data_IF_477492084485
#
_entry.id   IF_477492084485
#
_cell.length_a   1.000
_cell.length_b   1.000
_cell.length_c   1.000
_cell.angle_alpha   90.00
_cell.angle_beta   90.00
_cell.angle_gamma   90.00
#
_symmetry.space_group_name_H-M   'P 1'
#
loop_
_entity.id
_entity.type
_entity.pdbx_description
1 polymer ?
#
# COMPACT_ATOMS: atom_id res chain seq x y z
N UNK A 1 -26.77 -20.15 11.67
CA UNK A 1 -26.12 -20.81 11.14
C UNK A 1 -26.62 -20.85 9.63
N UNK A 2 -25.56 -21.27 8.56
CA UNK A 2 -25.80 -20.40 7.54
C UNK A 2 -25.52 -22.10 6.06
N UNK A 3 -25.92 -22.23 5.35
CA UNK A 3 -26.20 -23.13 4.60
C UNK A 3 -25.41 -22.99 3.32
N UNK A 4 -24.84 -24.09 2.30
CA UNK A 4 -24.41 -24.02 1.12
C UNK A 4 -26.34 -24.24 0.32
N UNK A 5 -25.87 -23.96 -1.03
CA UNK A 5 -27.25 -24.31 -1.54
C UNK A 5 -27.39 -25.88 -2.06
N UNK A 6 -26.48 -26.73 -1.45
CA UNK A 6 -26.60 -28.46 -1.61
C UNK A 6 -26.91 -28.79 -0.15
N UNK A 7 -27.24 -27.82 0.92
CA UNK A 7 -27.62 -28.38 2.08
C UNK A 7 -26.57 -28.75 3.38
N UNK A 8 -25.16 -28.33 3.17
CA UNK A 8 -24.44 -28.14 3.77
C UNK A 8 -24.06 -27.20 4.87
N UNK A 9 -24.02 -27.51 6.07
CA UNK A 9 -24.36 -25.83 7.47
C UNK A 9 -23.32 -26.19 8.00
N UNK A 10 -22.77 -24.87 7.96
CA UNK A 10 -21.82 -24.27 8.60
C UNK A 10 -22.61 -23.09 9.56
N UNK A 11 -21.36 -22.98 10.70
CA UNK A 11 -21.54 -21.86 11.82
C UNK A 11 -21.21 -20.17 11.16
N UNK A 12 -22.09 -19.23 12.01
CA UNK A 12 -21.78 -17.61 11.27
C UNK A 12 -20.29 -17.45 11.52
N UNK A 13 -19.96 -17.73 12.04
CA UNK A 13 -18.22 -17.69 12.82
C UNK A 13 -17.78 -18.06 11.62
N UNK A 14 -17.84 -19.27 11.35
CA UNK A 14 -16.86 -19.94 10.44
C UNK A 14 -17.02 -19.32 8.96
N UNK A 15 -18.18 -19.41 8.33
CA UNK A 15 -18.23 -17.95 7.31
C UNK A 15 -17.88 -16.99 7.53
N UNK A 16 -17.70 -16.50 8.39
CA UNK A 16 -16.99 -14.55 8.81
C UNK A 16 -15.75 -15.04 8.51
N UNK A 17 -14.99 -15.96 9.51
CA UNK A 17 -14.05 -16.16 8.98
C UNK A 17 -13.00 -16.54 7.70
N UNK A 18 -13.89 -17.53 6.90
CA UNK A 18 -13.36 -17.95 5.73
C UNK A 18 -13.76 -16.50 4.32
N UNK A 19 -14.76 -15.76 4.65
CA UNK A 19 -15.37 -14.16 3.74
C UNK A 19 -13.61 -13.86 4.46
N UNK A 20 -13.86 -13.26 5.68
CA UNK A 20 -12.61 -12.43 5.82
C UNK A 20 -10.98 -12.77 5.22
N UNK A 21 -10.45 -13.88 5.11
CA UNK A 21 -9.52 -14.58 4.92
C UNK A 21 -9.45 -14.06 3.46
N UNK A 22 -10.71 -14.42 2.35
CA UNK A 22 -11.04 -14.89 0.86
C UNK A 22 -10.94 -13.16 0.61
N UNK A 23 -11.73 -11.79 1.11
CA UNK A 23 -11.40 -11.00 0.99
C UNK A 23 -10.08 -10.11 1.10
N UNK A 24 -9.97 -10.28 2.33
CA UNK A 24 -9.00 -9.60 2.93
C UNK A 24 -7.50 -9.75 2.30
N UNK A 25 -7.40 -11.10 2.31
CA UNK A 25 -6.22 -11.78 1.45
C UNK A 25 -6.04 -12.18 -0.25
N UNK A 26 -7.31 -12.78 -0.40
CA UNK A 26 -7.06 -12.88 -1.90
C UNK A 26 -7.60 -12.17 -2.39
N UNK A 27 -8.60 -11.03 -1.87
CA UNK A 27 -9.34 -10.25 -2.83
C UNK A 27 -10.80 -10.72 -4.22
N UNK A 28 -11.42 -11.63 -3.14
CA UNK A 28 -12.28 -12.25 -4.25
C UNK A 28 -13.69 -12.04 -3.57
N UNK A 29 -14.64 -12.08 -4.07
CA UNK A 29 -15.89 -12.07 -3.79
C UNK A 29 -16.82 -13.69 -3.90
N UNK A 30 -16.78 -14.41 -5.37
CA UNK A 30 -16.76 -15.61 -5.05
C UNK A 30 -16.60 -16.29 -4.19
N UNK A 31 -17.47 -16.92 -3.45
CA UNK A 31 -17.10 -17.64 -1.79
C UNK A 31 -17.96 -19.52 -2.30
N UNK A 32 -16.85 -20.29 -2.15
CA UNK A 32 -16.85 -21.64 -2.16
C UNK A 32 -17.37 -22.61 -1.24
N UNK A 33 -17.97 -23.52 -1.29
CA UNK A 33 -18.73 -24.30 -0.02
C UNK A 33 -17.39 -24.69 0.50
N UNK A 34 -17.25 -24.67 1.57
CA UNK A 34 -15.97 -25.54 2.17
C UNK A 34 -16.38 -26.90 2.86
N UNK A 35 -16.97 -27.53 2.22
CA UNK A 35 -17.59 -29.15 2.13
C UNK A 35 -16.50 -30.02 0.95
N UNK A 36 -16.10 -31.28 1.70
CA UNK A 36 -15.02 -31.68 0.74
C UNK A 36 -15.77 -32.20 -0.47
N UNK A 37 -15.60 -31.95 -1.83
CA UNK A 37 -16.08 -32.21 -3.06
C UNK A 37 -17.15 -31.68 -3.37
N UNK A 38 -17.41 -30.19 -2.56
CA UNK A 38 -18.19 -29.52 -2.79
C UNK A 38 -18.31 -28.09 -4.46
N UNK A 39 -18.41 -28.12 -5.13
CA UNK A 39 -17.99 -27.26 -6.08
C UNK A 39 -19.14 -25.86 -6.52
N UNK A 40 -20.19 -25.93 -5.13
CA UNK A 40 -21.44 -24.75 -5.24
C UNK A 40 -20.94 -23.78 -4.37
N UNK A 41 -21.44 -22.87 -5.09
CA UNK A 41 -20.72 -21.40 -4.21
C UNK A 41 -21.74 -20.85 -3.09
N UNK A 42 -21.55 -20.25 -1.89
CA UNK A 42 -22.30 -19.63 -1.39
C UNK A 42 -23.20 -18.33 -2.12
N UNK A 43 -24.65 -18.02 -1.80
CA UNK A 43 -25.32 -17.39 -2.45
C UNK A 43 -24.87 -15.75 -1.45
N UNK A 44 -24.91 -14.79 -2.32
CA UNK A 44 -24.35 -13.54 -1.80
C UNK A 44 -25.15 -13.10 -0.57
N UNK A 45 -26.47 -13.28 -0.75
CA UNK A 45 -27.27 -13.12 0.50
C UNK A 45 -27.24 -13.61 1.55
N UNK A 46 -26.85 -14.83 1.96
CA UNK A 46 -26.48 -15.65 2.91
C UNK A 46 -25.29 -14.93 3.33
N UNK A 47 -24.05 -15.14 2.32
CA UNK A 47 -22.97 -14.52 2.92
C UNK A 47 -23.26 -12.80 3.63
N UNK A 48 -23.71 -11.93 3.26
CA UNK A 48 -24.17 -10.78 3.46
C UNK A 48 -24.88 -11.08 5.27
N UNK A 49 -25.77 -12.05 5.16
CA UNK A 49 -26.38 -11.94 6.28
C UNK A 49 -25.91 -12.66 7.57
N UNK A 50 -24.31 -13.18 7.30
CA UNK A 50 -23.45 -13.66 8.43
C UNK A 50 -22.51 -12.66 8.72
N UNK A 51 -22.46 -12.15 8.08
CA UNK A 51 -20.87 -10.89 7.82
C UNK A 51 -21.09 -10.13 8.92
N UNK A 52 -20.51 -9.80 9.82
CA UNK A 52 -19.87 -8.68 10.90
C UNK A 52 -19.46 -7.30 10.53
N UNK A 53 -20.45 -6.28 10.43
CA UNK A 53 -20.22 -4.96 9.54
C UNK A 53 -19.14 -4.53 8.92
N UNK A 54 -18.03 -5.27 9.72
CA UNK A 54 -16.88 -4.30 9.41
C UNK A 54 -16.56 -5.04 7.94
N UNK A 55 -16.97 -6.20 8.29
CA UNK A 55 -16.40 -7.67 7.14
C UNK A 55 -17.36 -7.43 5.76
N UNK A 56 -18.86 -7.05 6.16
CA UNK A 56 -19.69 -6.40 5.20
C UNK A 56 -19.22 -5.05 4.13
N UNK A 57 -19.26 -4.34 4.59
CA UNK A 57 -18.41 -3.08 3.96
C UNK A 57 -17.52 -3.59 2.94
N UNK A 58 -16.52 -3.85 3.63
CA UNK A 58 -15.32 -4.62 2.49
C UNK A 58 -15.71 -5.17 1.58
N UNK A 59 -16.43 -6.25 1.69
CA UNK A 59 -16.92 -6.99 0.64
C UNK A 59 -17.81 -6.46 -0.36
N UNK A 60 -18.64 -5.06 0.14
CA UNK A 60 -19.36 -4.45 -0.60
C UNK A 60 -18.61 -3.78 -1.57
N UNK A 61 -17.57 -2.95 -0.67
CA UNK A 61 -16.52 -2.67 -1.62
C UNK A 61 -15.82 -2.95 -2.70
N UNK A 62 -15.37 -4.53 -2.66
CA UNK A 62 -14.91 -5.46 -3.36
C UNK A 62 -16.11 -5.83 -4.29
N UNK A 63 -17.21 -6.53 -4.47
CA UNK A 63 -18.10 -6.92 -5.27
C UNK A 63 -18.70 -5.32 -6.02
N UNK A 64 -18.31 -4.34 -6.01
CA UNK A 64 -18.57 -2.60 -6.13
C UNK A 64 -17.65 -3.15 -7.35
N UNK A 65 -16.55 -2.78 -6.81
CA UNK A 65 -15.34 -2.89 -7.67
C UNK A 65 -14.94 -4.23 -8.58
N UNK A 66 -15.20 -4.98 -8.47
CA UNK A 66 -15.81 -6.29 -9.68
C UNK A 66 -16.92 -6.42 -10.10
N UNK A 67 -17.75 -5.96 -9.94
CA UNK A 67 -18.80 -4.99 -10.95
C UNK A 67 -18.57 -4.15 -11.92
N UNK A 68 -17.96 -3.18 -11.44
CA UNK A 68 -16.80 -1.82 -12.44
C UNK A 68 -16.47 -3.04 -13.79
N UNK A 69 -15.11 -3.72 -12.91
CA UNK A 69 -14.55 -4.18 -13.79
C UNK A 69 -15.13 -4.93 -14.88
N UNK A 70 -16.13 -5.42 -14.70
CA UNK A 70 -16.57 -6.95 -15.38
C UNK A 70 -17.67 -5.95 -16.44
N UNK A 71 -17.84 -4.97 -16.80
CA UNK A 71 -18.14 -4.02 -17.99
C UNK A 71 -19.98 -3.97 -17.42
N UNK A 72 -20.64 -4.35 -16.40
CA UNK A 72 -21.49 -4.20 -15.87
C UNK A 72 -22.18 -2.67 -15.70
N UNK A 73 -21.17 -2.04 -15.34
CA UNK A 73 -21.43 -0.26 -15.50
C UNK A 73 -20.74 0.00 -16.77
N UNK A 74 -20.99 1.16 -17.73
CA UNK A 74 -20.39 2.21 -18.67
C UNK A 74 -18.91 2.43 -17.81
N UNK A 75 -17.75 1.49 -17.83
CA UNK A 75 -16.79 1.77 -17.06
C UNK A 75 -16.38 3.34 -17.63
N UNK A 76 -16.13 3.87 -18.40
CA UNK A 76 -16.19 5.44 -18.88
C UNK A 76 -16.95 6.74 -18.08
N UNK A 77 -18.05 6.17 -17.48
CA UNK A 77 -18.64 7.59 -16.30
C UNK A 77 -18.79 7.08 -15.11
N UNK A 78 -18.03 5.89 -14.87
CA UNK A 78 -17.56 6.11 -13.12
C UNK A 78 -17.00 6.58 -12.74
N UNK A 79 -17.06 7.63 -12.06
CA UNK A 79 -15.75 8.12 -11.26
C UNK A 79 -15.72 8.15 -9.63
N UNK A 80 -14.41 7.91 -9.06
CA UNK A 80 -14.52 7.97 -7.57
C UNK A 80 -13.90 9.31 -6.92
N UNK A 81 -14.75 9.83 -5.83
CA UNK A 81 -13.87 11.08 -5.03
C UNK A 81 -12.43 10.18 -4.49
N UNK A 82 -11.11 11.33 -4.66
CA UNK A 82 -9.80 10.92 -4.01
C UNK A 82 -9.78 10.50 -3.02
N UNK A 83 -10.96 11.70 -1.73
CA UNK A 83 -11.00 11.50 -0.53
C UNK A 83 -11.47 10.62 0.67
N UNK A 84 -12.74 10.31 -0.40
CA UNK A 84 -13.44 9.83 0.57
C UNK A 84 -14.19 8.45 -0.37
N UNK A 85 -13.36 7.95 -1.67
CA UNK A 85 -13.99 7.19 -1.90
C UNK A 85 -15.17 6.73 -3.06
N UNK A 86 -15.95 7.88 -2.60
CA UNK A 86 -17.44 7.81 -2.91
C UNK A 86 -17.43 7.86 -4.47
N UNK A 87 -18.46 7.23 -4.89
CA UNK A 87 -18.29 6.41 -6.26
C UNK A 87 -19.61 7.49 -6.88
N UNK A 88 -19.69 7.65 -8.21
CA UNK A 88 -21.12 7.97 -9.00
C UNK A 88 -20.65 7.92 -10.53
N UNK A 89 -21.95 7.80 -11.14
CA UNK A 89 -22.03 7.63 -12.45
C UNK A 89 -22.10 9.14 -12.87
N UNK A 90 -21.64 9.48 -14.03
CA UNK A 90 -21.52 11.21 -14.56
C UNK A 90 -22.27 10.64 -15.97
N UNK A 91 -22.65 12.09 -16.47
CA UNK A 91 -22.90 11.76 -17.56
C UNK A 91 -21.72 12.57 -18.70
N UNK A 92 -21.50 11.64 -20.04
CA UNK A 92 -20.90 11.87 -20.71
C UNK A 92 -20.83 13.41 -21.26
N UNK A 93 -20.76 14.22 -20.71
CA UNK A 93 -20.20 15.57 -20.98
C UNK A 93 -19.73 16.46 -19.73
N UNK A 94 -19.98 16.07 -18.33
CA UNK A 94 -19.70 16.42 -17.48
C UNK A 94 -18.10 16.54 -17.24
N UNK A 95 -17.63 17.54 -16.80
CA UNK A 95 -16.14 17.96 -16.39
C UNK A 95 -15.43 17.60 -14.77
N UNK A 96 -17.11 17.88 -14.22
CA UNK A 96 -16.40 18.19 -12.84
C UNK A 96 -17.30 17.17 -12.20
N UNK A 97 -16.35 16.72 -11.40
CA UNK A 97 -17.09 15.98 -10.18
C UNK A 97 -17.60 16.52 -9.01
N UNK A 98 -18.32 16.68 -8.63
CA UNK A 98 -18.84 16.74 -7.10
C UNK A 98 -19.36 16.03 -6.06
N UNK A 99 -18.37 15.78 -5.55
CA UNK A 99 -18.91 14.46 -3.96
C UNK A 99 -19.93 15.19 -3.55
N UNK A 100 -20.94 14.23 -3.05
CA UNK A 100 -22.32 14.41 -2.35
C UNK A 100 -21.55 14.05 -0.97
N UNK A 101 -20.73 13.33 -0.65
CA UNK A 101 -20.41 12.95 0.53
C UNK A 101 -19.27 14.02 1.14
N UNK A 102 -18.52 14.26 0.28
CA UNK A 102 -17.54 15.95 1.22
C UNK A 102 -17.40 16.75 0.64
N UNK A 103 -18.35 16.97 -0.55
CA UNK A 103 -18.75 18.25 -0.97
C UNK A 103 -17.22 18.85 -1.79
N UNK A 104 -16.03 18.05 -1.65
CA UNK A 104 -15.07 18.42 -2.75
C UNK A 104 -15.37 17.99 -4.08
N UNK A 105 -14.77 19.43 -4.89
CA UNK A 105 -15.56 19.60 -6.27
C UNK A 105 -13.75 19.48 -7.19
N UNK A 106 -13.99 18.06 -7.71
CA UNK A 106 -12.26 17.32 -8.57
C UNK A 106 -12.96 17.97 -10.39
N UNK A 107 -11.24 17.51 -11.10
CA UNK A 107 -11.94 17.65 -11.83
C UNK A 107 -11.90 15.77 -12.41
N UNK A 108 -13.12 15.58 -13.36
CA UNK A 108 -13.45 14.11 -13.65
C UNK A 108 -12.18 13.14 -14.42
N UNK A 109 -11.24 14.04 -14.97
CA UNK A 109 -10.49 13.59 -15.92
C UNK A 109 -8.39 13.36 -15.24
N UNK A 110 -8.71 14.52 -14.07
CA UNK A 110 -7.22 14.51 -13.83
C UNK A 110 -7.57 14.26 -12.46
N UNK A 111 -8.42 14.41 -11.99
CA UNK A 111 -8.92 14.44 -10.34
C UNK A 111 -8.36 15.34 -8.99
N UNK A 112 -7.53 16.49 -10.22
CA UNK A 112 -7.38 17.82 -8.79
C UNK A 112 -8.47 18.59 -8.84
N UNK A 113 -8.20 18.91 -7.71
CA UNK A 113 -9.26 20.04 -7.13
C UNK A 113 -9.83 21.42 -8.66
N UNK A 114 -10.94 21.19 -8.64
CA UNK A 114 -11.79 21.99 -9.18
C UNK A 114 -11.22 24.35 -9.74
N UNK A 115 -11.37 24.23 -8.63
CA UNK A 115 -11.08 25.51 -8.12
C UNK A 115 -9.50 25.94 -8.52
N UNK A 116 -8.05 25.42 -8.43
CA UNK A 116 -7.05 25.25 -9.03
C UNK A 116 -7.10 25.00 -10.66
N UNK A 117 -8.13 24.16 -11.25
CA UNK A 117 -8.12 23.20 -12.72
C UNK A 117 -8.90 24.57 -13.37
N UNK A 118 -9.73 25.37 -12.94
CA UNK A 118 -10.79 26.03 -13.82
C UNK A 118 -10.08 27.04 -14.81
N UNK A 119 -9.71 26.88 -16.26
CA UNK A 119 -9.73 27.40 -17.08
C UNK A 119 -8.12 27.01 -17.65
N UNK A 120 -8.04 26.13 -17.40
CA UNK A 120 -6.31 25.13 -17.63
C UNK A 120 -6.89 23.86 -18.24
N UNK A 121 -6.13 23.47 -19.13
CA UNK A 121 -5.87 21.99 -19.20
C UNK A 121 -5.78 20.97 -18.59
N UNK A 122 -6.24 19.96 -17.99
CA UNK A 122 -5.47 18.62 -17.81
C UNK A 122 -3.86 18.58 -17.90
N UNK A 123 -3.55 18.32 -19.48
CA UNK A 123 -2.52 18.68 -19.83
C UNK A 123 -1.26 19.35 -19.36
N UNK A 124 -1.69 20.31 -18.78
CA UNK A 124 -0.87 22.36 -18.84
C UNK A 124 -0.56 21.48 -17.17
N UNK A 125 -1.61 20.95 -16.39
CA UNK A 125 -1.22 20.79 -15.00
C UNK A 125 -0.47 19.38 -14.46
N UNK A 126 -0.65 18.31 -15.48
CA UNK A 126 -0.01 17.21 -15.33
C UNK A 126 1.69 17.77 -15.94
N UNK A 127 2.05 18.89 -16.29
CA UNK A 127 3.52 19.41 -17.05
C UNK A 127 3.70 20.39 -15.68
N UNK A 128 2.65 20.46 -15.04
CA UNK A 128 3.17 21.56 -13.24
C UNK A 128 4.63 20.87 -12.67
N UNK A 129 5.41 21.64 -13.09
CA UNK A 129 7.02 20.89 -12.35
C UNK A 129 6.86 20.33 -10.77
N UNK A 130 6.03 20.88 -10.24
CA UNK A 130 5.55 20.80 -8.48
C UNK A 130 5.06 19.43 -8.56
N UNK A 131 4.16 19.03 -9.52
CA UNK A 131 3.16 17.71 -9.43
C UNK A 131 4.01 17.05 -9.82
N UNK A 132 5.26 16.70 -10.97
CA UNK A 132 6.35 15.81 -11.24
C UNK A 132 7.35 15.84 -10.01
N UNK A 133 7.72 16.41 -9.51
CA UNK A 133 8.55 17.01 -8.56
C UNK A 133 8.54 16.11 -7.44
N UNK A 134 6.99 16.06 -6.77
CA UNK A 134 6.02 15.58 -6.13
C UNK A 134 6.40 13.88 -6.18
N UNK A 135 5.94 13.54 -7.11
CA UNK A 135 6.09 12.67 -7.89
C UNK A 135 7.41 11.65 -8.01
N UNK A 136 7.88 12.37 -8.05
CA UNK A 136 9.70 11.81 -8.36
C UNK A 136 9.94 11.40 -6.61
N UNK A 137 9.78 12.76 -5.91
CA UNK A 137 9.67 12.32 -4.39
C UNK A 137 9.25 11.65 -3.62
N UNK A 138 7.98 10.79 -3.89
CA UNK A 138 7.21 10.13 -3.30
C UNK A 138 7.76 8.61 -3.77
N UNK A 139 8.32 8.75 -4.86
CA UNK A 139 8.87 7.20 -5.55
C UNK A 139 10.00 6.81 -5.15
N UNK A 140 11.10 8.02 -4.99
CA UNK A 140 12.08 7.91 -4.36
C UNK A 140 12.36 7.05 -2.40
N UNK A 141 11.26 8.13 -2.18
CA UNK A 141 11.30 8.10 -0.18
C UNK A 141 10.52 5.99 -0.47
N UNK A 142 9.55 5.76 -1.26
CA UNK A 142 9.32 4.54 -1.34
C UNK A 142 10.44 3.93 -1.62
N UNK A 143 11.20 3.86 -2.80
CA UNK A 143 12.14 3.02 -3.02
C UNK A 143 13.34 3.18 -2.06
N UNK A 144 13.58 3.62 -1.36
CA UNK A 144 14.66 3.87 -0.40
C UNK A 144 14.28 3.11 1.52
N UNK A 145 12.66 2.91 1.23
CA UNK A 145 12.39 1.73 2.30
C UNK A 145 12.48 0.47 1.48
N UNK A 146 12.43 0.26 0.79
CA UNK A 146 12.39 -1.24 -0.24
C UNK A 146 13.87 -1.91 -0.75
N UNK A 147 14.02 -2.69 -0.72
CA UNK A 147 15.32 -4.15 -0.80
C UNK A 147 14.48 -4.81 -1.89
N UNK A 148 15.76 -4.47 -3.31
CA UNK A 148 14.99 -5.67 -4.05
C UNK A 148 16.08 -6.65 -4.23
N UNK A 149 15.16 -7.42 -4.57
CA UNK A 149 16.14 -9.23 -4.85
C UNK A 149 16.92 -8.95 -5.92
N UNK A 150 18.43 -9.81 -5.68
CA UNK A 150 18.90 -9.27 -7.12
C UNK A 150 18.81 -10.35 -8.08
N UNK A 151 17.92 -11.34 -7.57
CA UNK A 151 17.79 -12.58 -8.88
C UNK A 151 16.32 -12.27 -9.41
N UNK A 152 15.26 -12.17 -8.32
CA UNK A 152 14.11 -11.79 -9.21
C UNK A 152 13.45 -10.62 -9.35
N UNK A 153 14.33 -9.25 -8.76
CA UNK A 153 13.82 -7.85 -8.73
C UNK A 153 12.28 -7.80 -7.83
N UNK A 154 12.03 -8.69 -6.54
CA UNK A 154 11.50 -9.05 -6.24
C UNK A 154 11.30 -7.15 -5.13
N UNK A 155 11.05 -6.25 -4.62
CA UNK A 155 10.69 -5.48 -3.96
C UNK A 155 10.39 -5.91 -2.16
N UNK A 156 11.23 -5.57 -1.53
CA UNK A 156 11.36 -6.72 0.07
C UNK A 156 11.17 -5.58 0.85
N UNK A 157 10.28 -5.39 2.28
CA UNK A 157 10.12 -4.55 3.26
C UNK A 157 10.31 -5.04 4.34
N UNK A 158 11.56 -4.47 5.11
CA UNK A 158 11.73 -5.78 6.33
C UNK A 158 11.15 -4.17 7.62
N UNK A 159 10.15 -5.21 8.14
CA UNK A 159 9.29 -4.13 9.35
C UNK A 159 10.44 -4.78 10.79
N UNK A 160 10.95 -5.93 11.04
CA UNK A 160 11.70 -6.41 12.24
C UNK A 160 12.38 -7.82 11.81
N UNK A 161 12.95 -7.74 12.65
CA UNK A 161 14.43 -9.27 12.57
C UNK A 161 16.05 -9.03 12.41
N UNK A 162 16.35 -9.97 11.98
CA UNK A 162 17.95 -10.14 11.40
C UNK A 162 18.14 -9.28 9.91
N UNK A 163 19.24 -8.90 9.31
CA UNK A 163 19.66 -8.66 8.39
C UNK A 163 20.01 -9.12 7.25
N UNK A 164 19.73 -10.72 7.61
CA UNK A 164 20.02 -12.18 6.98
C UNK A 164 18.34 -11.90 5.91
N UNK A 165 18.07 -11.35 4.66
CA UNK A 165 17.06 -12.22 4.09
C UNK A 165 17.09 -13.16 3.09
N UNK A 166 16.09 -13.79 2.69
CA UNK A 166 15.71 -14.99 2.39
C UNK A 166 14.44 -14.23 1.17
N UNK A 167 14.70 -14.60 0.09
CA UNK A 167 13.77 -14.04 -1.03
C UNK A 167 12.71 -15.08 -1.20
N UNK A 168 11.80 -15.16 -1.70
CA UNK A 168 10.62 -16.29 -2.16
C UNK A 168 11.25 -17.08 -3.27
N UNK A 169 12.38 -15.92 -4.20
CA UNK A 169 13.37 -17.23 -5.13
C UNK A 169 14.29 -18.26 -4.64
N UNK A 170 14.42 -18.28 -3.25
CA UNK A 170 15.70 -18.99 -2.37
C UNK A 170 16.98 -18.23 -2.38
N UNK A 171 16.60 -16.53 -3.12
CA UNK A 171 18.14 -16.26 -2.66
C UNK A 171 18.03 -15.79 -1.81
N UNK A 172 19.48 -15.67 -1.43
CA UNK A 172 19.93 -14.22 0.36
C UNK A 172 20.92 -13.25 0.11
N UNK A 173 20.56 -12.47 0.30
CA UNK A 173 21.19 -11.16 0.70
C UNK A 173 21.28 -10.44 1.70
N UNK A 174 21.87 -9.79 1.99
CA UNK A 174 21.79 -8.93 3.51
C UNK A 174 21.24 -7.52 2.75
N UNK A 175 20.42 -7.20 3.81
CA UNK A 175 19.87 -6.14 4.05
C UNK A 175 19.92 -4.19 4.11
N UNK A 176 21.60 -4.41 4.57
CA UNK A 176 22.55 -3.70 4.77
C UNK A 176 23.28 -3.05 3.43
N UNK A 177 23.98 -3.91 3.21
CA UNK A 177 24.96 -4.09 1.79
C UNK A 177 24.26 -4.42 0.75
N UNK A 178 23.30 -5.20 0.68
CA UNK A 178 22.58 -5.57 -0.69
C UNK A 178 23.05 -6.75 -1.35
N UNK A 179 24.34 -7.04 -0.93
CA UNK A 179 25.60 -7.89 -1.71
C UNK A 179 25.08 -9.57 -1.77
N UNK A 180 25.00 -10.48 -2.29
CA UNK A 180 24.05 -11.95 -2.32
C UNK A 180 25.16 -12.30 -1.23
N UNK A 181 24.18 -13.28 -0.38
CA UNK A 181 24.95 -13.86 0.88
C UNK A 181 25.42 -15.70 0.41
N UNK A 182 26.01 -16.88 0.76
CA UNK A 182 26.40 -17.15 0.25
C UNK A 182 25.25 -18.18 0.81
N UNK A 183 24.62 -19.62 -0.23
CA UNK A 183 23.22 -20.40 -0.27
C UNK A 183 23.59 -21.08 1.55
N UNK A 184 25.02 -21.44 1.55
CA UNK A 184 25.55 -22.84 2.31
C UNK A 184 25.93 -22.55 3.80
N UNK A 185 26.53 -21.08 3.80
CA UNK A 185 26.79 -20.25 5.12
C UNK A 185 26.42 -19.07 4.72
N UNK A 186 25.12 -18.44 4.77
CA UNK A 186 24.73 -17.01 5.00
C UNK A 186 24.94 -16.38 6.00
N UNK A 187 25.52 -16.67 6.73
CA UNK A 187 26.02 -16.16 8.36
C UNK A 187 27.24 -15.73 8.44
N UNK A 188 28.02 -16.04 7.38
CA UNK A 188 29.48 -15.83 7.26
C UNK A 188 29.69 -14.16 7.26
N UNK A 189 28.93 -13.54 6.40
CA UNK A 189 29.02 -12.38 6.08
C UNK A 189 28.75 -11.46 7.06
N UNK A 190 28.50 -11.87 8.13
CA UNK A 190 28.04 -11.28 9.33
C UNK A 190 28.98 -11.58 10.73
N UNK A 191 29.04 -10.10 11.47
CA UNK A 191 29.93 -9.82 12.26
C UNK A 191 29.42 -11.04 13.63
N UNK A 192 30.47 -11.73 14.34
CA UNK A 192 30.07 -12.40 15.48
C UNK A 192 30.47 -12.16 16.33
N UNK A 193 31.03 -10.46 16.55
CA UNK A 193 31.83 -9.84 17.91
C UNK A 193 30.71 -9.67 18.69
N UNK A 194 30.69 -9.72 20.29
CA UNK A 194 29.38 -9.53 21.28
C UNK A 194 29.87 -7.93 20.91
N UNK A 195 28.32 -7.47 20.93
CA UNK A 195 28.16 -5.92 21.01
C UNK A 195 27.54 -5.37 22.44
N UNK A 196 28.01 -4.55 22.99
CA UNK A 196 26.93 -3.53 24.05
C UNK A 196 25.83 -2.74 22.54
N UNK A 197 24.69 -2.77 23.60
CA UNK A 197 23.70 -2.03 22.88
C UNK A 197 23.75 -1.15 22.19
N UNK A 198 24.63 0.29 22.83
CA UNK A 198 25.29 1.41 22.24
C UNK A 198 25.64 1.58 21.01
N UNK A 199 26.45 0.35 20.82
CA UNK A 199 27.77 0.60 19.67
C UNK A 199 26.89 0.55 17.94
N UNK A 200 27.17 1.60 17.67
CA UNK A 200 26.91 2.04 16.01
C UNK A 200 27.83 1.24 15.17
N UNK A 201 28.66 0.11 15.79
CA UNK A 201 29.37 -0.69 14.58
C UNK A 201 29.89 -1.81 15.61
N UNK A 202 30.49 -2.02 15.00
CA UNK A 202 31.65 -3.50 15.56
C UNK A 202 32.81 -3.24 16.23
N UNK A 203 33.22 -3.07 17.82
CA UNK A 203 34.18 -2.64 18.52
C UNK A 203 35.46 -2.88 17.72
N UNK A 204 35.69 -4.11 17.16
CA UNK A 204 36.66 -4.52 16.74
C UNK A 204 36.96 -4.11 14.90
N UNK A 205 36.34 -3.08 14.28
CA UNK A 205 36.37 -2.51 13.12
C UNK A 205 36.49 -3.78 11.89
N UNK A 206 35.23 -5.25 12.18
CA UNK A 206 35.52 -5.97 11.33
C UNK A 206 34.90 -5.17 10.35
N UNK A 207 35.32 -5.69 8.81
CA UNK A 207 34.65 -4.92 7.98
C UNK A 207 33.20 -5.91 7.15
N UNK A 208 32.75 -6.48 8.28
CA UNK A 208 31.42 -7.47 8.18
C UNK A 208 30.32 -6.59 8.81
N UNK A 209 28.86 -6.94 7.95
CA UNK A 209 27.68 -5.90 8.64
C UNK A 209 27.46 -6.83 9.50
N UNK A 210 26.31 -6.15 10.84
CA UNK A 210 25.53 -6.67 11.35
C UNK A 210 24.59 -7.25 11.27
N UNK A 211 24.42 -8.40 11.67
CA UNK A 211 23.57 -9.22 11.72
C UNK A 211 22.05 -8.51 12.46
N UNK A 212 22.07 -7.88 13.87
CA UNK A 212 21.28 -7.05 14.04
C UNK A 212 21.49 -5.74 13.94
N UNK A 213 20.62 -4.74 13.64
CA UNK A 213 20.87 -3.39 13.77
C UNK A 213 19.52 -2.44 13.93
N UNK A 214 18.67 -1.69 14.59
CA UNK A 214 17.56 -1.01 14.63
C UNK A 214 17.21 -0.39 13.54
N UNK A 215 16.43 -0.86 12.45
CA UNK A 215 16.17 -0.71 11.18
C UNK A 215 15.86 0.60 11.19
N UNK A 216 15.30 0.98 12.25
CA UNK A 216 14.25 2.30 11.96
C UNK A 216 15.42 3.44 11.77
N UNK A 217 16.86 3.34 12.42
CA UNK A 217 17.55 4.56 12.60
C UNK A 217 18.46 4.57 11.18
N UNK A 218 18.27 3.86 10.45
CA UNK A 218 19.11 3.77 8.86
C UNK A 218 18.48 3.97 7.89
N UNK A 219 17.02 3.70 8.02
CA UNK A 219 16.14 4.30 6.91
C UNK A 219 15.35 5.29 7.29
N UNK A 220 15.21 5.97 8.55
CA UNK A 220 14.92 7.26 8.74
C UNK A 220 16.01 7.73 8.77
N UNK A 221 17.35 7.79 8.58
CA UNK A 221 18.42 8.96 8.13
C UNK A 221 18.48 9.15 6.49
N UNK A 222 18.14 7.61 5.88
CA UNK A 222 18.07 7.87 4.46
C UNK A 222 16.54 8.64 3.57
N UNK A 223 15.49 8.96 4.54
CA UNK A 223 14.32 9.40 4.84
C UNK A 223 14.59 10.52 4.67
N UNK A 224 15.33 11.20 5.93
CA UNK A 224 15.84 12.40 6.27
C UNK A 224 16.50 13.17 5.17
N UNK A 225 17.49 12.65 4.42
CA UNK A 225 18.41 13.13 3.30
C UNK A 225 17.29 13.21 2.44
N UNK A 226 16.78 12.49 1.75
CA UNK A 226 15.81 12.65 0.75
C UNK A 226 15.11 13.75 1.06
N UNK A 227 14.27 14.36 2.20
CA UNK A 227 13.22 15.12 2.82
C UNK A 227 14.53 16.66 2.48
N UNK A 228 15.12 16.76 2.98
CA UNK A 228 16.07 17.90 3.11
C UNK A 228 16.98 18.36 1.27
N UNK A 229 17.46 17.09 0.61
CA UNK A 229 17.23 16.83 -0.94
C UNK A 229 16.09 17.53 -1.53
N UNK A 230 14.56 17.50 -1.53
CA UNK A 230 13.42 17.96 -1.93
C UNK A 230 13.20 19.18 -1.63
N UNK A 231 12.95 19.37 -0.49
CA UNK A 231 13.26 20.86 0.26
C UNK A 231 13.97 21.81 -0.60
N UNK A 232 15.48 21.46 -0.66
CA UNK A 232 16.25 22.17 -1.76
C UNK A 232 15.99 22.58 -2.51
N UNK A 233 15.56 21.26 -3.93
CA UNK A 233 15.06 21.26 -4.89
C UNK A 233 13.90 22.49 -5.16
N UNK A 234 13.04 21.76 -4.26
CA UNK A 234 11.94 22.98 -3.92
C UNK A 234 12.18 24.48 -4.36
N UNK A 235 13.11 24.67 -3.37
CA UNK A 235 13.32 26.16 -2.81
C UNK A 235 14.21 26.60 -4.37
N UNK A 236 15.22 26.11 -4.55
CA UNK A 236 15.74 26.62 -5.71
C UNK A 236 14.87 26.18 -6.91
N UNK A 237 13.42 25.69 -7.37
CA UNK A 237 12.55 25.78 -8.39
C UNK A 237 11.54 26.95 -7.91
N UNK A 238 11.48 27.60 -6.74
CA UNK A 238 10.88 28.80 -6.56
C UNK A 238 9.80 28.22 -6.03
N UNK A 239 8.83 27.16 -5.56
CA UNK A 239 7.63 27.03 -4.68
C UNK A 239 7.43 27.15 -3.15
N UNK A 240 6.13 27.55 -2.94
CA UNK A 240 5.92 27.52 -1.90
C UNK A 240 5.86 26.58 -0.74
N UNK A 241 6.67 26.94 0.23
CA UNK A 241 7.27 25.77 1.35
C UNK A 241 5.72 25.20 2.17
N UNK A 242 4.82 25.13 2.08
CA UNK A 242 3.75 24.71 2.55
C UNK A 242 3.03 23.26 2.85
N UNK A 243 3.12 23.17 1.22
CA UNK A 243 3.09 21.35 0.89
C UNK A 243 3.97 20.51 1.17
N UNK A 244 4.24 20.11 2.86
CA UNK A 244 5.04 19.16 2.89
C UNK A 244 4.63 17.59 2.12
N UNK A 245 5.98 17.30 1.62
CA UNK A 245 5.95 15.90 0.76
C UNK A 245 6.05 14.88 2.08
N UNK A 246 4.74 13.60 1.81
CA UNK A 246 5.08 12.39 2.83
C UNK A 246 3.40 12.40 3.13
N UNK A 247 3.32 10.74 3.57
CA UNK A 247 2.12 10.67 4.89
C UNK A 247 1.44 12.23 5.82
N UNK A 248 0.51 12.18 5.89
CA UNK A 248 0.31 13.00 6.71
C UNK A 248 0.60 13.04 8.31
N UNK A 249 1.13 13.57 8.66
CA UNK A 249 1.44 13.76 10.32
C UNK A 249 0.51 12.93 11.17
N UNK A 250 0.82 11.57 11.33
CA UNK A 250 -0.68 11.43 12.65
C UNK A 250 -0.09 12.24 13.17
N UNK A 251 -2.22 12.63 13.96
CA UNK A 251 -2.19 13.91 14.82
C UNK A 251 -1.39 13.65 16.09
N UNK A 252 -0.41 14.75 16.70
CA UNK A 252 0.17 14.40 17.94
C UNK A 252 -0.81 14.08 19.24
N UNK A 253 -1.00 13.26 19.60
CA UNK A 253 -1.78 12.95 20.90
C UNK A 253 -1.50 13.98 22.00
N UNK A 254 -2.24 14.59 22.36
CA UNK A 254 -1.99 16.08 22.92
C UNK A 254 -2.16 14.62 24.34
N UNK A 255 -0.98 15.15 24.70
CA UNK A 255 -0.61 14.51 26.75
C UNK A 255 -1.63 15.37 27.45
N UNK A 256 -2.59 15.32 27.87
CA UNK A 256 -3.12 15.20 28.41
C UNK A 256 -2.87 14.36 30.11
#
# INVERSE_FOLDING_TARGET
>A
MTQCPVGHLFCRECLNGYVKEKVFGSGTTSFDCMADGCDNQFLPSLVRQALDPQVLEKFEDRLMEENLRSGLVDDQNFVRCPTCQWGAILDPGVKVFACQNCELETCRECGQDWSEHFGKKCSELEQNSETKLRRDYEERMTRARLRECHKCHASIYKTDGCNHITCRCRAHFCYICRQPLLTKDPYAHFCNHPKNPSDKGCPQKCGKCLLYTDTKQDEDLAIRDLQDEARKRRREEGFEDDKLFGAPQSPKRRKN
#
